data_IF_347525973098
#
_entry.id   IF_347525973098
#
_cell.length_a   1.000
_cell.length_b   1.000
_cell.length_c   1.000
_cell.angle_alpha   90.00
_cell.angle_beta   90.00
_cell.angle_gamma   90.00
#
_symmetry.space_group_name_H-M   'P 1'
#
loop_
_entity.id
_entity.type
_entity.pdbx_description
1 polymer ?
#
# COMPACT_ATOMS: atom_id res chain seq x y z
N UNK A 1 17.03 14.10 7.07
CA UNK A 1 15.71 13.16 6.40
C UNK A 1 15.36 12.93 5.37
N UNK A 2 16.35 12.90 4.03
CA UNK A 2 15.93 12.72 2.92
C UNK A 2 16.45 11.20 2.71
N UNK A 3 17.71 10.44 3.20
CA UNK A 3 18.20 8.84 3.04
C UNK A 3 16.81 7.72 3.65
N UNK A 4 15.81 7.77 4.12
CA UNK A 4 15.02 6.92 4.45
C UNK A 4 14.47 6.91 3.48
N UNK A 5 13.70 8.24 2.84
CA UNK A 5 12.79 8.14 1.42
C UNK A 5 13.84 7.32 0.21
N UNK A 6 14.84 7.40 0.43
CA UNK A 6 15.51 6.58 -0.94
C UNK A 6 15.72 5.20 -0.43
N UNK A 7 15.77 4.70 1.06
CA UNK A 7 15.56 3.51 1.33
C UNK A 7 14.47 2.66 0.80
N UNK A 8 13.58 3.10 1.32
CA UNK A 8 12.12 2.68 1.11
C UNK A 8 11.66 3.02 -0.26
N UNK A 9 12.04 3.76 -0.96
CA UNK A 9 11.83 3.31 -2.95
C UNK A 9 12.90 2.77 -3.03
N UNK A 10 13.80 2.36 -2.76
CA UNK A 10 14.52 0.98 -3.87
C UNK A 10 14.30 -0.13 -2.83
N UNK A 11 13.94 -0.13 -1.73
CA UNK A 11 13.05 -1.69 -1.52
C UNK A 11 11.77 -2.19 -1.81
N UNK A 12 11.23 -1.03 -2.31
CA UNK A 12 9.55 -0.42 -2.78
C UNK A 12 9.33 -0.60 -4.21
N UNK A 13 11.34 -0.54 -4.71
CA UNK A 13 11.82 -0.45 -5.97
C UNK A 13 11.91 -1.30 -6.90
N UNK A 14 12.46 -2.50 -6.48
CA UNK A 14 13.46 -3.62 -6.96
C UNK A 14 12.42 -4.94 -6.94
N UNK A 15 11.25 -5.13 -6.16
CA UNK A 15 10.53 -6.37 -6.21
C UNK A 15 8.87 -5.79 -6.23
N UNK A 16 8.51 -4.79 -6.50
CA UNK A 16 6.69 -4.21 -5.43
C UNK A 16 5.77 -4.60 -6.42
N UNK A 17 6.06 -5.78 -7.21
CA UNK A 17 4.76 -7.02 -7.38
C UNK A 17 5.43 -8.28 -7.66
N UNK A 18 6.23 -8.97 -5.95
CA UNK A 18 6.32 -10.11 -6.32
C UNK A 18 5.94 -10.92 -5.08
N UNK A 19 5.72 -11.99 -5.04
CA UNK A 19 5.76 -13.56 -4.53
C UNK A 19 6.79 -13.97 -5.11
N UNK A 20 7.91 -13.55 -5.55
CA UNK A 20 9.06 -14.47 -5.82
C UNK A 20 10.56 -13.29 -6.01
N UNK A 21 11.09 -13.79 -6.67
CA UNK A 21 12.60 -13.13 -6.72
C UNK A 21 13.16 -12.49 -7.73
N UNK A 22 12.26 -12.15 -8.98
CA UNK A 22 12.87 -11.09 -9.96
C UNK A 22 11.60 -9.77 -10.23
N UNK A 23 11.37 -9.57 -9.57
CA UNK A 23 9.84 -8.31 -9.97
C UNK A 23 8.42 -9.52 -11.03
N UNK A 24 7.31 -9.22 -10.52
CA UNK A 24 6.07 -9.43 -12.01
C UNK A 24 6.16 -8.92 -13.21
N UNK A 25 6.91 -7.38 -13.10
CA UNK A 25 6.86 -6.64 -14.14
C UNK A 25 8.04 -7.36 -15.35
N UNK A 26 9.03 -7.71 -14.72
CA UNK A 26 10.14 -9.02 -15.18
C UNK A 26 9.07 -9.90 -16.13
N UNK A 27 8.83 -10.89 -15.25
CA UNK A 27 8.06 -12.03 -15.93
C UNK A 27 6.78 -11.38 -16.98
N UNK A 28 6.12 -10.35 -16.84
CA UNK A 28 5.74 -9.85 -17.47
C UNK A 28 6.45 -9.48 -18.96
N UNK A 29 7.26 -8.85 -18.89
CA UNK A 29 7.84 -8.20 -19.89
C UNK A 29 8.66 -9.25 -20.54
N UNK A 30 9.27 -10.16 -20.42
CA UNK A 30 9.54 -11.79 -20.74
C UNK A 30 8.49 -12.30 -21.85
N UNK A 31 7.12 -12.18 -20.82
CA UNK A 31 5.95 -13.16 -21.68
C UNK A 31 5.43 -12.30 -22.54
N UNK A 32 5.29 -10.70 -22.82
CA UNK A 32 5.00 -10.05 -23.66
C UNK A 32 6.12 -9.94 -25.02
N UNK A 33 6.90 -10.39 -24.67
CA UNK A 33 8.29 -10.03 -25.59
C UNK A 33 8.62 -11.13 -26.75
N UNK A 34 8.14 -12.51 -25.85
CA UNK A 34 8.11 -13.74 -26.61
C UNK A 34 6.77 -13.99 -27.33
N UNK A 35 5.63 -12.79 -27.35
CA UNK A 35 4.70 -13.21 -28.25
C UNK A 35 4.53 -12.46 -29.19
N UNK A 36 5.00 -11.25 -28.84
CA UNK A 36 5.58 -10.13 -29.70
C UNK A 36 6.66 -10.57 -30.63
N UNK A 37 7.69 -11.54 -30.34
CA UNK A 37 8.47 -12.07 -31.18
C UNK A 37 10.15 -11.17 -31.34
N UNK A 38 10.67 -11.53 -32.00
CA UNK A 38 12.19 -10.74 -32.08
C UNK A 38 12.20 -9.87 -32.80
N UNK A 39 11.83 -10.06 -33.99
CA UNK A 39 11.97 -9.12 -35.15
C UNK A 39 10.76 -8.06 -34.87
N UNK A 40 9.42 -7.99 -33.88
CA UNK A 40 8.77 -6.97 -33.58
C UNK A 40 9.69 -5.87 -32.73
N UNK A 41 10.00 -6.94 -31.54
CA UNK A 41 10.60 -6.16 -30.91
C UNK A 41 12.35 -5.23 -30.98
N UNK A 42 12.80 -6.08 -32.07
CA UNK A 42 14.05 -5.54 -32.39
C UNK A 42 13.69 -4.34 -33.32
N UNK A 43 12.77 -4.86 -34.37
CA UNK A 43 12.99 -3.53 -35.68
C UNK A 43 11.83 -2.85 -35.89
N UNK A 44 10.63 -3.18 -35.09
CA UNK A 44 9.25 -1.90 -34.43
C UNK A 44 10.15 -1.21 -33.64
N UNK A 45 9.55 -2.03 -32.08
CA UNK A 45 9.53 -1.54 -31.17
C UNK A 45 10.40 -0.63 -30.72
N UNK A 46 12.02 -1.22 -30.42
CA UNK A 46 13.25 -1.08 -30.22
C UNK A 46 13.76 0.35 -31.19
N UNK A 47 12.94 0.70 -32.12
CA UNK A 47 13.27 1.94 -33.13
C UNK A 47 12.53 3.09 -32.63
N UNK A 48 11.51 3.03 -31.84
CA UNK A 48 10.58 4.31 -31.63
C UNK A 48 11.15 4.36 -30.07
N UNK A 49 11.86 6.09 -30.62
CA UNK A 49 12.85 6.77 -29.00
C UNK A 49 11.56 7.48 -28.66
N UNK A 50 10.20 7.45 -28.73
CA UNK A 50 9.24 8.45 -27.73
C UNK A 50 8.36 7.17 -26.92
N UNK A 51 8.29 6.97 -25.73
CA UNK A 51 7.17 6.66 -25.36
C UNK A 51 5.48 6.85 -25.27
N UNK A 52 5.48 7.85 -26.23
CA UNK A 52 4.12 7.96 -26.14
C UNK A 52 3.98 6.87 -27.14
N UNK A 53 4.71 7.18 -28.68
CA UNK A 53 4.87 6.22 -29.83
C UNK A 53 4.86 4.77 -29.04
N UNK A 54 5.48 4.64 -28.59
CA UNK A 54 5.80 3.07 -28.08
C UNK A 54 4.46 2.11 -27.49
N UNK A 55 3.77 3.07 -27.10
CA UNK A 55 2.50 2.60 -26.16
C UNK A 55 1.56 2.41 -27.11
N UNK A 56 1.71 3.51 -28.28
CA UNK A 56 0.86 3.59 -29.52
C UNK A 56 1.31 1.67 -30.29
N UNK A 57 2.34 2.14 -30.34
CA UNK A 57 2.54 0.62 -31.15
C UNK A 57 2.11 -0.34 -30.27
N UNK A 58 2.39 -0.72 -29.33
CA UNK A 58 1.85 -1.64 -28.75
C UNK A 58 0.04 -2.10 -28.67
N UNK A 59 -0.66 -0.97 -28.70
CA UNK A 59 -1.95 -0.86 -28.87
C UNK A 59 -2.50 -1.11 -30.59
N UNK A 60 -1.53 -1.02 -31.33
CA UNK A 60 -1.88 -1.28 -33.19
C UNK A 60 -1.75 -2.66 -33.79
N UNK A 61 -0.86 -3.07 -32.41
CA UNK A 61 -1.10 -4.56 -33.14
C UNK A 61 -1.61 -5.52 -31.71
N UNK A 62 -3.24 -6.17 -32.32
CA UNK A 62 -3.75 -6.58 -31.79
C UNK A 62 -3.25 -8.16 -31.01
N UNK A 63 -2.44 -9.07 -31.09
CA UNK A 63 -1.86 -9.63 -30.65
C UNK A 63 -0.74 -9.56 -29.31
N UNK A 64 -0.18 -8.41 -29.45
CA UNK A 64 0.39 -7.59 -28.33
C UNK A 64 -0.37 -7.02 -27.49
N UNK A 65 -1.33 -5.83 -28.28
CA UNK A 65 -2.49 -5.70 -27.02
C UNK A 65 -3.17 -6.22 -26.48
N UNK A 66 -3.68 -7.61 -27.13
CA UNK A 66 -4.86 -8.42 -26.08
C UNK A 66 -3.78 -9.07 -24.98
N UNK A 67 -2.55 -9.37 -25.07
CA UNK A 67 -1.63 -10.22 -23.42
C UNK A 67 -1.28 -8.32 -23.03
N UNK A 68 -1.22 -8.00 -23.27
CA UNK A 68 -1.39 -6.52 -22.66
C UNK A 68 -1.80 -6.43 -21.13
N UNK A 69 -3.32 -6.27 -22.22
CA UNK A 69 -4.41 -5.54 -21.53
C UNK A 69 -5.06 -6.79 -20.76
N UNK A 70 -4.79 -7.83 -21.04
CA UNK A 70 -5.52 -8.92 -20.22
C UNK A 70 -4.60 -9.70 -19.17
N UNK A 71 -3.43 -9.15 -19.26
CA UNK A 71 -2.43 -9.52 -17.97
C UNK A 71 -2.90 -8.10 -17.24
N UNK A 72 -2.83 -6.88 -17.60
CA UNK A 72 -2.93 -5.58 -16.76
C UNK A 72 -4.62 -5.99 -16.11
N UNK A 73 -5.28 -6.17 -16.85
CA UNK A 73 -6.65 -5.81 -16.62
C UNK A 73 -7.06 -6.71 -15.21
N UNK A 74 -5.79 -7.70 -14.84
CA UNK A 74 -6.04 -8.16 -14.17
C UNK A 74 -5.42 -8.34 -12.84
N UNK A 75 -4.60 -6.93 -12.98
CA UNK A 75 -4.25 -6.14 -11.88
C UNK A 75 -5.01 -5.56 -10.98
N UNK A 76 -5.17 -5.82 -9.96
CA UNK A 76 -6.08 -4.89 -8.90
C UNK A 76 -5.57 -4.01 -8.17
N UNK A 77 -6.30 -2.84 -8.00
CA UNK A 77 -5.04 -2.51 -6.92
C UNK A 77 -5.03 -3.19 -5.88
N UNK A 78 -4.01 -3.47 -5.19
CA UNK A 78 -3.77 -4.11 -3.84
C UNK A 78 -4.69 -2.87 -2.53
N UNK A 79 -5.52 -2.54 -2.84
CA UNK A 79 -5.96 -1.64 -1.27
C UNK A 79 -6.86 -2.72 -0.37
N UNK A 80 -6.17 -3.31 0.31
CA UNK A 80 -6.66 -3.91 1.49
C UNK A 80 -7.79 -3.11 2.12
N UNK A 81 -8.84 -3.40 1.76
CA UNK A 81 -10.13 -2.56 1.90
C UNK A 81 -10.17 -2.22 3.27
N UNK A 82 -11.39 -1.29 3.66
CA UNK A 82 -11.68 -0.76 5.20
C UNK A 82 -12.50 -1.97 5.85
N UNK A 83 -11.96 -1.90 7.17
CA UNK A 83 -12.73 -3.14 8.03
C UNK A 83 -12.41 -2.83 9.11
N UNK A 84 -13.46 -2.59 9.96
CA UNK A 84 -13.57 -2.02 11.17
C UNK A 84 -13.40 -3.63 12.29
N UNK A 85 -13.94 -4.15 11.95
CA UNK A 85 -13.36 -5.56 12.92
C UNK A 85 -12.15 -6.12 12.60
N UNK A 86 -11.61 -6.17 11.65
CA UNK A 86 -10.23 -6.29 11.50
C UNK A 86 -9.22 -5.55 12.30
N UNK A 87 -9.55 -4.01 11.77
CA UNK A 87 -8.94 -2.85 12.56
C UNK A 87 -8.66 -3.18 14.17
N UNK A 88 -10.60 -3.45 15.15
CA UNK A 88 -10.65 -3.72 15.99
C UNK A 88 -9.28 -4.82 16.51
N UNK A 89 -9.86 -5.86 16.16
CA UNK A 89 -9.06 -7.42 16.38
C UNK A 89 -7.46 -7.07 16.19
N UNK A 90 -6.95 -6.47 15.79
CA UNK A 90 -5.71 -6.20 15.21
C UNK A 90 -5.27 -5.03 16.63
N UNK A 91 -5.79 -4.24 16.97
CA UNK A 91 -5.54 -3.56 18.06
C UNK A 91 -5.72 -4.30 19.37
N UNK A 92 -6.77 -5.27 19.72
CA UNK A 92 -6.77 -5.85 20.85
C UNK A 92 -5.59 -6.75 20.99
N UNK A 93 -4.88 -7.20 19.60
CA UNK A 93 -3.95 -8.64 19.51
C UNK A 93 -2.38 -7.14 20.13
N UNK A 94 -2.62 -6.14 19.73
CA UNK A 94 -1.40 -4.84 19.86
C UNK A 94 -1.40 -4.64 21.21
N UNK A 95 -2.84 -4.56 21.49
CA UNK A 95 -2.63 -4.83 23.74
C UNK A 95 -1.87 -5.50 24.03
N UNK A 96 -2.02 -6.58 23.88
CA UNK A 96 -2.03 -8.29 24.51
C UNK A 96 -0.58 -8.54 24.22
N UNK A 97 0.35 -8.16 23.06
CA UNK A 97 1.77 -8.02 22.79
C UNK A 97 2.12 -6.99 23.96
N UNK A 98 1.96 -5.70 23.77
CA UNK A 98 2.66 -4.45 24.64
C UNK A 98 2.28 -4.78 26.01
N UNK A 99 1.51 -5.62 26.91
CA UNK A 99 1.34 -6.08 27.74
C UNK A 99 2.50 -6.92 28.78
N UNK A 100 3.14 -7.42 27.46
CA UNK A 100 4.30 -8.71 27.75
C UNK A 100 5.44 -7.84 27.25
N UNK A 101 5.31 -6.72 26.47
CA UNK A 101 6.87 -6.34 26.12
C UNK A 101 7.45 -6.41 25.35
N UNK A 102 6.16 -6.99 24.08
CA UNK A 102 6.86 -7.31 22.45
C UNK A 102 6.23 -6.01 21.62
N UNK A 103 6.96 -5.35 22.00
CA UNK A 103 6.66 -3.69 21.54
C UNK A 103 6.56 -3.25 20.04
N UNK A 104 7.87 -4.18 19.15
CA UNK A 104 8.04 -4.29 17.40
C UNK A 104 6.77 -4.78 17.20
N UNK A 105 6.38 -6.07 17.82
CA UNK A 105 5.07 -6.97 17.48
C UNK A 105 3.73 -6.10 17.35
N UNK A 106 3.82 -5.48 18.16
CA UNK A 106 2.61 -4.60 18.84
C UNK A 106 2.50 -3.46 17.65
N UNK A 107 3.82 -2.45 17.44
CA UNK A 107 3.31 -1.73 16.48
C UNK A 107 3.14 -2.17 15.67
N UNK A 108 3.82 -3.24 14.96
CA UNK A 108 3.01 -3.53 13.66
C UNK A 108 1.60 -4.28 13.76
N UNK A 109 1.00 -4.80 14.72
CA UNK A 109 -0.29 -4.79 14.53
C UNK A 109 -1.35 -3.32 14.85
N UNK A 110 -0.37 -2.34 15.45
CA UNK A 110 -1.37 -1.15 15.17
C UNK A 110 -1.37 -0.46 14.16
N UNK A 111 -0.18 -0.98 13.42
CA UNK A 111 0.33 -0.03 12.18
C UNK A 111 -1.13 -0.62 11.23
N UNK A 112 -1.16 -2.34 10.91
CA UNK A 112 -2.17 -3.11 10.56
C UNK A 112 -3.61 -2.30 11.24
N UNK A 113 -3.85 -1.91 12.53
CA UNK A 113 -4.89 -1.05 12.54
C UNK A 113 -5.41 -0.56 12.30
N UNK A 114 -4.56 0.79 12.08
CA UNK A 114 -4.65 1.71 11.08
C UNK A 114 -4.99 1.77 9.49
N UNK A 115 -4.49 0.65 8.39
CA UNK A 115 -4.49 0.24 7.41
C UNK A 115 -5.37 0.37 7.28
N UNK A 116 -6.42 -0.85 8.26
CA UNK A 116 -7.57 -1.34 7.87
C UNK A 116 -9.12 -0.46 8.89
N UNK A 117 -8.52 0.36 9.82
CA UNK A 117 -9.94 1.19 9.98
C UNK A 117 -10.24 2.05 8.93
N UNK A 118 -11.66 2.15 8.67
CA UNK A 118 -12.35 2.91 8.08
C UNK A 118 -12.57 4.27 8.91
N UNK A 119 -12.92 5.68 7.88
CA UNK A 119 -12.76 6.76 8.31
C UNK A 119 -13.63 6.78 9.59
N UNK A 120 -13.77 8.03 9.92
CA UNK A 120 -14.85 8.39 11.02
C UNK A 120 -16.08 8.30 10.43
N UNK A 121 -16.91 7.87 11.42
CA UNK A 121 -18.71 7.82 11.06
C UNK A 121 -19.22 6.84 9.91
N UNK A 122 -18.13 6.47 9.19
CA UNK A 122 -18.36 5.05 8.05
C UNK A 122 -19.37 3.58 8.44
N UNK A 123 -18.59 3.39 9.63
CA UNK A 123 -18.85 2.21 10.40
C UNK A 123 -19.15 2.53 11.87
N UNK A 124 -20.58 2.55 12.35
CA UNK A 124 -20.93 2.98 13.50
C UNK A 124 -21.24 2.10 14.10
N UNK A 125 -21.46 1.21 14.17
CA UNK A 125 -21.89 -0.64 14.09
C UNK A 125 -20.49 -0.55 15.36
N UNK A 126 -19.20 -0.40 14.74
CA UNK A 126 -18.21 -0.80 15.87
C UNK A 126 -16.84 0.46 16.16
N UNK A 127 -17.31 0.34 17.83
CA UNK A 127 -16.36 1.59 18.11
C UNK A 127 -16.88 2.63 17.91
N UNK A 128 -18.26 2.76 17.27
CA UNK A 128 -19.16 3.91 17.52
C UNK A 128 -18.68 4.83 16.35
N UNK A 129 -17.54 4.05 14.79
CA UNK A 129 -17.21 5.25 14.28
C UNK A 129 -15.68 5.54 14.97
N UNK A 130 -15.38 5.07 15.60
CA UNK A 130 -14.08 5.57 16.12
C UNK A 130 -13.14 4.77 16.00
N UNK A 131 -13.06 3.69 14.82
CA UNK A 131 -11.80 2.51 14.50
C UNK A 131 -10.66 2.96 14.43
N UNK A 132 -10.55 4.61 13.34
CA UNK A 132 -9.11 5.15 13.19
C UNK A 132 -8.79 6.08 13.81
N UNK A 133 -9.46 6.63 14.85
CA UNK A 133 -8.66 7.22 16.31
C UNK A 133 -7.99 6.32 17.30
N UNK A 134 -8.83 5.40 17.62
CA UNK A 134 -8.77 4.61 18.49
C UNK A 134 -7.58 3.49 18.00
N UNK A 135 -7.36 3.26 16.53
CA UNK A 135 -6.00 2.57 15.94
C UNK A 135 -4.72 3.90 16.25
N UNK A 136 -4.98 4.84 16.06
CA UNK A 136 -3.65 6.08 15.73
C UNK A 136 -3.02 6.57 17.36
N UNK A 137 -4.34 6.44 18.26
CA UNK A 137 -3.97 6.24 20.00
C UNK A 137 -3.38 5.35 20.54
N UNK A 138 -3.68 3.82 19.88
CA UNK A 138 -2.84 2.79 20.05
C UNK A 138 -1.75 2.82 19.75
N UNK A 139 -1.38 3.40 18.24
CA UNK A 139 0.08 3.43 17.98
C UNK A 139 0.89 4.05 18.65
N UNK A 140 0.26 5.48 19.02
CA UNK A 140 1.22 7.04 19.48
C UNK A 140 2.19 5.99 20.65
N UNK A 141 0.78 5.57 21.99
CA UNK A 141 1.43 5.30 22.95
C UNK A 141 2.12 3.73 22.63
N UNK A 142 2.61 2.88 21.50
CA UNK A 142 3.79 2.26 21.25
C UNK A 142 4.85 3.02 20.98
N UNK A 143 4.79 4.34 20.05
CA UNK A 143 6.07 4.97 19.51
C UNK A 143 6.83 5.64 21.08
N UNK A 144 5.30 6.39 21.47
CA UNK A 144 6.30 7.10 23.18
C UNK A 144 6.81 5.89 23.73
N UNK A 145 6.53 4.55 24.22
CA UNK A 145 7.28 3.67 24.47
C UNK A 145 9.00 3.72 24.14
N UNK A 146 8.66 3.44 22.79
CA UNK A 146 9.57 3.27 21.91
C UNK A 146 10.61 4.61 21.90
N UNK A 147 10.33 6.15 22.62
CA UNK A 147 11.08 7.29 21.79
C UNK A 147 10.80 7.53 20.73
N UNK A 148 10.01 6.97 20.04
CA UNK A 148 9.84 7.76 18.86
C UNK A 148 8.68 8.55 18.87
N UNK A 149 8.93 10.06 19.57
CA UNK A 149 8.05 11.07 20.31
C UNK A 149 7.66 11.68 18.36
N UNK A 150 8.80 11.74 17.88
CA UNK A 150 7.85 12.35 16.80
C UNK A 150 6.84 11.70 15.72
N UNK A 151 6.44 10.49 15.59
CA UNK A 151 5.72 9.48 15.46
C UNK A 151 4.18 9.54 16.03
N UNK A 152 4.72 9.53 17.49
CA UNK A 152 3.76 9.31 18.35
C UNK A 152 2.74 11.18 18.49
N UNK A 153 3.79 12.17 17.79
CA UNK A 153 3.00 13.27 17.93
C UNK A 153 1.97 13.63 16.56
N UNK A 154 2.73 13.05 15.12
CA UNK A 154 1.95 13.00 14.66
C UNK A 154 0.04 12.08 14.16
N UNK A 155 0.71 10.79 14.97
CA UNK A 155 -0.35 10.31 15.39
C UNK A 155 -1.67 10.73 16.17
N UNK A 156 -1.47 11.78 17.35
CA UNK A 156 -1.68 12.23 18.35
C UNK A 156 -2.95 13.27 17.44
N UNK A 157 -1.84 14.11 16.64
CA UNK A 157 -2.54 14.99 16.20
C UNK A 157 -3.45 14.35 14.60
N UNK A 158 -3.44 13.79 14.27
CA UNK A 158 -4.31 12.80 13.11
C UNK A 158 -5.75 12.55 14.17
N UNK A 159 -5.20 11.53 14.89
CA UNK A 159 -6.42 11.44 15.99
C UNK A 159 -7.27 12.64 16.63
N UNK A 160 -6.65 13.67 16.70
CA UNK A 160 -7.24 14.81 16.99
C UNK A 160 -8.10 15.26 16.04
N UNK A 161 -7.66 15.52 14.65
CA UNK A 161 -8.17 15.93 13.97
C UNK A 161 -9.74 15.40 13.70
N UNK A 162 -9.79 13.80 13.92
CA UNK A 162 -10.70 13.03 13.51
C UNK A 162 -12.28 12.72 14.53
N UNK A 163 -11.43 13.50 16.20
CA UNK A 163 -12.12 13.76 17.17
C UNK A 163 -13.10 14.74 17.40
N UNK A 164 -12.55 15.72 16.30
CA UNK A 164 -13.27 17.21 16.36
C UNK A 164 -14.83 16.83 15.66
N UNK A 165 -16.17 16.90 16.43
CA UNK A 165 -16.99 17.73 15.88
C UNK A 165 -17.36 18.34 14.67
N UNK A 166 -17.67 18.03 13.77
CA UNK A 166 -17.80 18.75 12.23
C UNK A 166 -18.11 20.50 13.16
N UNK A 167 -17.57 21.36 12.96
CA UNK A 167 -17.79 22.47 13.28
C UNK A 167 -18.09 23.09 12.24
N UNK A 168 -19.86 22.76 12.03
CA UNK A 168 -20.91 23.59 11.02
C UNK A 168 -21.73 22.34 11.32
N UNK A 169 -22.83 23.19 12.44
CA UNK A 169 -24.32 23.54 11.85
C UNK A 169 -24.28 25.34 11.09
#
# INVERSE_FOLDING_TARGET
MQEHDEFYRTLCSSETLRSGKKGFFHDFSESVMRIAGDTWTSRIFGRIDDDADRVRAIFADAKIRDVVVDTLAKVKPLFRDKDADISKRRRLEGYQLAAVGQYDKALLLFSQAVLRAPQLDKNKTVDQGMSLPLALLGRAEIFMTLKEYHFALEDLRLAAEHDLPDKSM
#
